data_IF_254391367207
#
_entry.id   IF_254391367207
#
_cell.length_a   1.000
_cell.length_b   1.000
_cell.length_c   1.000
_cell.angle_alpha   90.00
_cell.angle_beta   90.00
_cell.angle_gamma   90.00
#
_symmetry.space_group_name_H-M   'P 1'
#
loop_
_entity.id
_entity.type
_entity.pdbx_description
1 polymer ?
#
# COMPACT_ATOMS: atom_id res chain seq x y z
N UNK A 1 -14.83 -27.39 0.47
CA UNK A 1 -13.34 -26.23 0.77
C UNK A 1 -14.29 -25.27 1.43
N UNK A 2 -13.21 -24.60 2.18
CA UNK A 2 -14.03 -23.13 2.80
C UNK A 2 -13.04 -22.28 1.88
N UNK A 3 -13.86 -21.02 1.46
CA UNK A 3 -13.32 -19.67 0.87
C UNK A 3 -13.44 -18.78 1.82
N UNK A 4 -12.48 -17.97 1.60
CA UNK A 4 -12.69 -16.56 2.27
C UNK A 4 -12.09 -15.53 1.44
N UNK A 5 -12.65 -14.57 1.07
CA UNK A 5 -12.65 -13.26 0.64
C UNK A 5 -12.32 -11.89 1.43
N UNK A 6 -10.79 -11.51 1.30
CA UNK A 6 -10.44 -10.54 2.48
C UNK A 6 -10.66 -9.45 1.07
N UNK A 7 -11.58 -7.99 1.85
CA UNK A 7 -10.79 -6.76 0.73
C UNK A 7 -10.26 -5.38 1.73
N UNK A 8 -9.08 -5.66 1.37
CA UNK A 8 -8.87 -4.29 2.11
C UNK A 8 -8.45 -3.11 1.27
N UNK A 9 -8.69 -1.90 2.40
CA UNK A 9 -8.67 -0.71 1.62
C UNK A 9 -8.04 0.32 2.97
N UNK A 10 -7.24 0.67 2.63
CA UNK A 10 -5.99 1.61 3.32
C UNK A 10 -5.64 2.83 2.73
N UNK A 11 -5.74 4.08 2.90
CA UNK A 11 -5.78 5.32 2.53
C UNK A 11 -5.18 6.58 3.61
N UNK A 12 -3.92 7.24 3.19
CA UNK A 12 -4.06 8.08 3.76
C UNK A 12 -4.64 9.72 3.46
N UNK A 13 -4.71 10.48 4.60
CA UNK A 13 -5.32 11.96 3.93
C UNK A 13 -4.24 12.69 3.03
N UNK A 14 -4.38 13.71 2.45
CA UNK A 14 -3.02 14.54 1.92
C UNK A 14 -2.50 14.96 2.90
N UNK A 15 -3.10 15.46 4.03
CA UNK A 15 -2.07 16.09 5.31
C UNK A 15 -1.10 15.37 5.99
N UNK A 16 -1.50 13.79 5.84
CA UNK A 16 -1.10 13.04 6.19
C UNK A 16 0.27 12.29 5.58
N UNK A 17 -0.17 12.69 4.05
CA UNK A 17 0.72 12.47 2.92
C UNK A 17 1.51 13.15 2.98
N UNK A 18 1.53 14.80 3.62
CA UNK A 18 2.47 15.31 3.39
C UNK A 18 3.57 15.78 4.58
N UNK A 19 2.70 15.39 5.65
CA UNK A 19 3.71 14.87 6.88
C UNK A 19 4.40 13.58 6.95
N UNK A 20 3.80 12.76 6.18
CA UNK A 20 4.77 11.28 5.71
C UNK A 20 6.21 11.64 4.76
N UNK A 21 5.60 12.37 3.63
CA UNK A 21 6.74 12.92 2.87
C UNK A 21 8.02 13.71 3.64
N UNK A 22 7.67 15.24 4.25
CA UNK A 22 8.27 16.01 4.75
C UNK A 22 9.24 15.15 5.63
N UNK A 23 8.32 14.64 7.13
CA UNK A 23 9.36 13.86 7.62
C UNK A 23 10.30 12.41 7.13
N UNK A 24 10.41 11.82 6.23
CA UNK A 24 11.01 11.09 5.54
C UNK A 24 12.03 11.97 4.48
N UNK A 25 11.62 13.26 4.11
CA UNK A 25 12.75 13.95 3.83
C UNK A 25 13.64 14.63 5.07
N UNK A 26 13.21 15.43 5.85
CA UNK A 26 13.84 15.53 7.02
C UNK A 26 14.99 14.84 7.70
N UNK A 27 14.69 13.08 7.59
CA UNK A 27 15.40 12.13 7.96
C UNK A 27 16.44 11.86 6.74
N UNK A 28 16.04 11.95 5.52
CA UNK A 28 17.17 11.93 4.84
C UNK A 28 18.10 13.11 4.56
N UNK A 29 18.28 14.51 5.52
CA UNK A 29 19.17 15.28 5.64
C UNK A 29 18.51 16.66 4.92
N UNK A 30 17.24 16.68 4.01
CA UNK A 30 16.73 17.84 3.87
C UNK A 30 16.52 19.05 4.68
N UNK A 31 17.17 20.02 4.53
CA UNK A 31 17.00 20.96 5.13
C UNK A 31 15.56 21.69 5.11
N UNK A 32 15.68 22.88 6.12
CA UNK A 32 14.30 23.47 6.04
C UNK A 32 13.89 24.36 4.62
N UNK A 33 14.57 24.25 4.04
CA UNK A 33 14.36 25.28 2.53
C UNK A 33 14.03 24.29 1.31
N UNK A 34 14.52 23.22 1.30
CA UNK A 34 13.88 22.12 0.92
C UNK A 34 12.49 21.69 0.85
N UNK A 35 12.10 21.77 2.14
CA UNK A 35 10.75 21.76 2.83
C UNK A 35 9.97 22.62 2.15
N UNK A 36 10.44 24.02 2.47
CA UNK A 36 9.37 24.98 1.66
C UNK A 36 9.10 25.37 0.54
N UNK A 37 10.25 24.62 -0.13
CA UNK A 37 9.58 23.94 -1.48
C UNK A 37 8.69 23.63 -2.03
N UNK A 38 8.59 22.44 -1.34
CA UNK A 38 7.61 21.11 -1.49
C UNK A 38 6.37 21.86 -0.59
N UNK A 39 6.25 22.65 0.36
CA UNK A 39 4.93 23.12 1.19
C UNK A 39 4.49 24.40 -0.33
N UNK A 40 4.91 24.94 -0.94
CA UNK A 40 4.63 26.43 -1.96
C UNK A 40 4.14 25.51 -2.91
N UNK A 41 4.64 24.03 -3.68
CA UNK A 41 4.16 23.36 -4.91
C UNK A 41 3.41 22.56 -4.27
N UNK A 42 2.62 22.78 -3.26
CA UNK A 42 1.81 21.31 -2.91
C UNK A 42 0.69 21.06 -3.42
N UNK A 43 0.00 22.85 -3.78
CA UNK A 43 -1.36 22.93 -4.52
C UNK A 43 -0.93 22.23 -6.32
N UNK A 44 0.27 22.40 -6.61
CA UNK A 44 0.68 21.80 -8.35
C UNK A 44 0.69 20.46 -8.19
N UNK A 45 1.41 20.06 -7.22
CA UNK A 45 1.58 18.24 -7.05
C UNK A 45 0.51 17.86 -6.81
N UNK A 46 -0.78 18.50 -5.87
CA UNK A 46 -1.75 17.71 -5.90
C UNK A 46 -2.65 18.23 -7.27
N UNK A 47 -2.70 18.99 -8.11
CA UNK A 47 -3.42 18.95 -9.46
C UNK A 47 -2.57 17.85 -10.18
N UNK A 48 -1.66 17.74 -10.05
CA UNK A 48 -0.54 16.09 -11.29
C UNK A 48 -0.90 14.53 -10.26
N UNK A 49 -1.77 14.69 -9.02
CA UNK A 49 -2.05 13.73 -8.22
C UNK A 49 -0.97 13.06 -7.49
N UNK A 50 0.03 13.92 -6.71
CA UNK A 50 0.84 13.18 -6.54
C UNK A 50 1.10 13.47 -4.79
N UNK A 51 -0.44 13.92 -4.46
CA UNK A 51 -0.95 13.70 -2.72
C UNK A 51 -1.31 13.20 -2.30
N UNK A 52 -1.69 12.11 -3.15
CA UNK A 52 -2.26 11.04 -2.61
C UNK A 52 -1.73 9.19 -2.29
N UNK A 53 -1.50 8.86 -1.29
CA UNK A 53 -1.44 7.14 -1.45
C UNK A 53 -2.77 6.59 -0.82
N UNK A 54 -2.70 5.77 -1.70
CA UNK A 54 -3.66 4.37 -1.42
C UNK A 54 -3.40 3.31 -1.90
N UNK A 55 -4.35 2.02 -1.11
CA UNK A 55 -4.12 1.10 -1.51
C UNK A 55 -5.32 -0.19 -1.18
N UNK A 56 -5.49 -0.64 -2.07
CA UNK A 56 -6.82 -1.47 -1.99
C UNK A 56 -6.80 -3.01 -2.38
N UNK A 57 -6.99 -3.93 -2.10
CA UNK A 57 -6.21 -5.08 -2.23
C UNK A 57 -7.87 -5.95 -2.17
N UNK A 58 -7.90 -7.46 -2.87
CA UNK A 58 -9.22 -8.35 -2.48
C UNK A 58 -8.18 -9.47 -2.88
N UNK A 59 -7.69 -10.15 -1.59
CA UNK A 59 -7.58 -11.44 -1.13
C UNK A 59 -8.90 -12.94 -1.00
N UNK A 60 -8.25 -13.65 -1.64
CA UNK A 60 -8.95 -14.75 -1.63
C UNK A 60 -8.04 -16.05 -1.02
N UNK A 61 -8.33 -16.54 0.17
CA UNK A 61 -7.79 -17.61 0.97
C UNK A 61 -8.74 -19.08 0.97
N UNK A 62 -8.04 -20.18 0.05
CA UNK A 62 -8.32 -21.44 0.18
C UNK A 62 -8.14 -22.14 1.43
N UNK A 63 -9.10 -22.85 1.89
CA UNK A 63 -8.62 -23.58 2.92
C UNK A 63 -8.80 -24.80 2.76
N UNK A 64 -7.88 -25.96 3.57
CA UNK A 64 -8.14 -27.39 3.69
C UNK A 64 -9.24 -27.93 4.60
N UNK A 65 -9.55 -28.90 4.53
CA UNK A 65 -10.71 -29.22 5.76
C UNK A 65 -10.80 -29.56 6.94
N UNK A 66 -9.29 -29.14 7.52
CA UNK A 66 -8.64 -28.66 8.86
C UNK A 66 -8.56 -27.17 9.09
N UNK A 67 -9.03 -26.68 8.23
CA UNK A 67 -9.17 -24.95 8.20
C UNK A 67 -7.78 -24.24 8.00
N UNK A 68 -6.59 -25.32 7.90
CA UNK A 68 -5.05 -24.60 7.33
C UNK A 68 -5.50 -23.94 6.13
N UNK A 69 -4.72 -22.96 5.64
CA UNK A 69 -4.25 -22.17 4.33
C UNK A 69 -3.69 -22.59 3.41
N UNK A 70 -4.41 -23.58 2.21
CA UNK A 70 -3.82 -24.31 1.21
C UNK A 70 -3.42 -23.15 0.32
N UNK A 71 -3.76 -22.57 -0.28
CA UNK A 71 -3.31 -21.53 -1.02
C UNK A 71 -4.24 -20.19 -0.92
N UNK A 72 -3.61 -18.92 -1.19
CA UNK A 72 -4.25 -17.58 -1.41
C UNK A 72 -3.70 -16.51 -2.84
N UNK A 73 -4.38 -16.08 -3.51
CA UNK A 73 -4.28 -14.82 -4.47
C UNK A 73 -4.68 -13.51 -4.00
N UNK A 74 -4.15 -12.53 -4.26
CA UNK A 74 -4.07 -11.28 -4.27
C UNK A 74 -3.65 -10.75 -5.73
N UNK A 75 -4.95 -9.93 -5.62
CA UNK A 75 -5.21 -8.37 -6.53
C UNK A 75 -5.25 -7.20 -5.35
N UNK A 76 -4.09 -6.41 -6.05
CA UNK A 76 -3.74 -4.97 -5.29
C UNK A 76 -3.65 -4.50 -6.28
N UNK A 77 -4.25 -3.21 -5.81
CA UNK A 77 -3.80 -1.26 -6.68
C UNK A 77 -3.13 -0.42 -5.81
N UNK A 78 -2.22 0.16 -5.90
CA UNK A 78 -1.28 0.87 -4.49
C UNK A 78 -1.79 2.11 -5.99
N UNK A 79 -1.56 3.23 -5.42
CA UNK A 79 -1.49 4.47 -5.62
C UNK A 79 -0.53 5.27 -4.80
N UNK A 80 0.61 5.72 -5.19
CA UNK A 80 2.14 6.31 -4.66
C UNK A 80 2.22 7.59 -5.22
N UNK A 81 2.19 8.77 -5.43
CA UNK A 81 2.31 9.89 -4.83
C UNK A 81 2.01 10.02 -7.07
N UNK A 82 1.32 9.67 -7.53
CA UNK A 82 0.93 10.26 -9.03
C UNK A 82 1.08 8.62 -9.84
N UNK A 83 2.44 7.40 -9.22
CA UNK A 83 2.38 6.47 -9.47
C UNK A 83 1.16 4.97 -9.36
N UNK A 84 0.90 4.32 -10.07
CA UNK A 84 -0.18 3.23 -10.37
C UNK A 84 0.36 1.82 -10.64
N UNK A 85 0.62 1.23 -9.24
CA UNK A 85 0.79 0.17 -8.98
C UNK A 85 0.01 -1.02 -8.93
N UNK A 86 0.06 -2.30 -9.78
CA UNK A 86 -1.25 -3.31 -10.04
C UNK A 86 0.27 -4.16 -9.46
N UNK A 87 -0.64 -4.86 -8.42
CA UNK A 87 0.10 -6.07 -7.88
C UNK A 87 -1.08 -7.66 -8.32
N UNK A 88 -0.26 -8.94 -8.87
CA UNK A 88 -0.92 -9.82 -9.03
C UNK A 88 -0.12 -11.00 -8.33
N UNK A 89 -0.49 -11.47 -7.20
CA UNK A 89 0.10 -12.95 -6.34
C UNK A 89 -0.67 -13.78 -6.20
N UNK A 90 -0.09 -15.13 -6.73
CA UNK A 90 -0.67 -16.54 -6.41
C UNK A 90 0.64 -17.61 -5.82
N UNK A 91 0.40 -17.10 -4.31
CA UNK A 91 1.12 -18.16 -3.09
C UNK A 91 0.45 -19.81 -2.43
N UNK A 92 1.22 -20.51 -3.17
CA UNK A 92 0.69 -21.85 -2.45
C UNK A 92 1.65 -22.09 -0.91
N UNK A 93 0.93 -23.13 -0.29
CA UNK A 93 1.32 -23.48 0.74
C UNK A 93 2.62 -24.64 0.13
N UNK A 94 3.45 -24.03 0.62
CA UNK A 94 5.15 -25.32 0.47
C UNK A 94 5.14 -26.50 0.90
N UNK A 95 5.13 -26.04 2.31
CA UNK A 95 5.70 -26.94 3.14
C UNK A 95 5.04 -26.33 4.96
N UNK A 96 4.52 -27.02 5.68
CA UNK A 96 4.27 -26.79 6.71
C UNK A 96 5.01 -28.08 8.24
N UNK A 97 5.49 -27.03 8.92
CA UNK A 97 6.46 -27.63 10.35
C UNK A 97 5.89 -27.84 11.50
N UNK A 98 4.54 -27.68 11.35
CA UNK A 98 3.71 -28.20 12.71
C UNK A 98 3.94 -29.49 13.56
N UNK A 99 4.31 -29.92 14.97
CA UNK A 99 4.47 -30.93 15.67
C UNK A 99 3.24 -30.85 16.25
#
# INVERSE_FOLDING_TARGET
MLTVVGKVKANMSEDDVKSFLIGNLKKMGVGEDGVSQIEKNWSQMRAMGMTTISYNATETYHFTPSFWVNDYNMESRMKLMGMDIKVKGEYKLGEHSWK
#
